data_IF_656218625926
#
_entry.id   IF_656218625926
#
_cell.length_a   1.000
_cell.length_b   1.000
_cell.length_c   1.000
_cell.angle_alpha   90.00
_cell.angle_beta   90.00
_cell.angle_gamma   90.00
#
_symmetry.space_group_name_H-M   'P 1'
#
loop_
_entity.id
_entity.type
_entity.pdbx_description
1 polymer ?
#
# COMPACT_ATOMS: atom_id res chain seq x y z
N UNK A 1 -50.41 -31.53 0.84
CA UNK A 1 -49.54 -32.41 1.68
C UNK A 1 -48.62 -33.20 0.58
N UNK A 2 -47.25 -32.83 0.17
CA UNK A 2 -46.25 -32.58 0.73
C UNK A 2 -45.07 -31.56 0.07
N UNK A 3 -45.10 -30.09 0.40
CA UNK A 3 -43.75 -29.29 0.44
C UNK A 3 -43.09 -29.25 1.67
N UNK A 4 -42.68 -30.01 2.30
CA UNK A 4 -41.44 -30.10 3.63
C UNK A 4 -40.23 -30.43 3.36
N UNK A 5 -39.60 -31.00 2.38
CA UNK A 5 -38.07 -31.84 2.41
C UNK A 5 -37.38 -31.65 1.40
N UNK A 6 -36.83 -29.94 1.76
CA UNK A 6 -36.22 -29.29 0.21
C UNK A 6 -35.39 -28.12 1.25
N UNK A 7 -35.76 -28.25 2.07
CA UNK A 7 -35.08 -27.01 3.17
C UNK A 7 -33.82 -28.06 3.95
N UNK A 8 -32.76 -28.64 3.87
CA UNK A 8 -32.26 -29.19 4.76
C UNK A 8 -31.03 -29.51 4.55
N UNK A 9 -30.68 -29.07 2.89
CA UNK A 9 -29.33 -29.56 2.98
C UNK A 9 -28.13 -28.20 2.83
N UNK A 10 -28.20 -26.83 2.67
CA UNK A 10 -27.94 -26.02 2.47
C UNK A 10 -27.06 -25.59 3.76
N UNK A 11 -27.61 -25.84 4.63
CA UNK A 11 -26.65 -25.57 6.02
C UNK A 11 -26.09 -26.47 6.55
N UNK A 12 -25.48 -27.95 6.21
CA UNK A 12 -24.47 -28.51 6.37
C UNK A 12 -23.08 -28.15 5.83
N UNK A 13 -22.96 -27.79 4.33
CA UNK A 13 -21.77 -27.34 3.68
C UNK A 13 -21.06 -25.79 4.75
N UNK A 14 -21.86 -25.42 5.63
CA UNK A 14 -21.14 -23.65 5.68
C UNK A 14 -19.98 -24.18 7.18
N UNK A 15 -20.14 -25.68 7.87
CA UNK A 15 -19.14 -25.23 8.37
C UNK A 15 -17.65 -26.01 8.56
N UNK A 16 -17.63 -27.04 7.66
CA UNK A 16 -16.52 -27.37 7.36
C UNK A 16 -15.52 -26.66 6.78
N UNK A 17 -15.75 -25.42 6.54
CA UNK A 17 -14.69 -24.36 5.66
C UNK A 17 -14.38 -23.74 6.79
N UNK A 18 -14.43 -23.95 8.15
CA UNK A 18 -13.62 -22.85 8.98
C UNK A 18 -12.88 -23.13 9.87
N UNK A 19 -12.16 -24.47 9.58
CA UNK A 19 -11.51 -25.75 10.31
C UNK A 19 -10.22 -25.87 9.38
N UNK A 20 -9.70 -25.27 8.87
CA UNK A 20 -8.25 -25.57 7.84
C UNK A 20 -7.12 -24.52 7.87
N UNK A 21 -7.33 -22.96 8.48
CA UNK A 21 -5.75 -22.16 9.11
C UNK A 21 -5.66 -21.80 10.10
N UNK A 22 -5.49 -23.14 11.24
CA UNK A 22 -4.97 -22.76 12.32
C UNK A 22 -3.42 -23.81 12.07
N UNK A 23 -3.00 -23.90 11.94
CA UNK A 23 -1.10 -24.68 12.07
C UNK A 23 -0.13 -23.92 11.08
N UNK A 24 0.11 -22.81 11.82
CA UNK A 24 1.38 -22.19 11.30
C UNK A 24 2.61 -22.66 12.41
N UNK A 25 3.64 -23.76 12.22
CA UNK A 25 4.34 -23.71 13.11
C UNK A 25 5.30 -23.00 13.86
N UNK A 26 5.20 -23.53 15.23
CA UNK A 26 5.90 -22.21 16.58
C UNK A 26 7.55 -23.43 16.50
N UNK A 27 8.04 -23.00 15.87
CA UNK A 27 10.08 -23.27 15.85
C UNK A 27 10.89 -21.97 16.77
N UNK A 28 10.37 -21.95 18.00
CA UNK A 28 11.32 -21.56 18.35
C UNK A 28 12.98 -22.53 18.92
N UNK A 29 13.72 -22.00 17.81
CA UNK A 29 14.80 -22.16 18.68
C UNK A 29 16.05 -20.90 18.97
N UNK A 30 16.71 -20.72 20.09
CA UNK A 30 17.05 -19.95 21.10
C UNK A 30 18.58 -19.51 20.75
N UNK A 31 18.85 -18.26 20.59
CA UNK A 31 19.94 -17.74 20.58
C UNK A 31 20.07 -16.40 21.78
N UNK A 32 20.98 -16.46 22.81
CA UNK A 32 21.49 -16.20 23.72
C UNK A 32 21.17 -14.52 23.84
N UNK A 33 21.60 -14.03 24.92
CA UNK A 33 21.47 -12.67 25.52
C UNK A 33 22.68 -11.95 25.01
N UNK A 34 22.38 -10.67 24.62
CA UNK A 34 23.17 -9.35 25.17
C UNK A 34 22.46 -8.26 25.26
N UNK A 35 22.94 -7.91 26.84
CA UNK A 35 22.29 -6.81 27.39
C UNK A 35 23.04 -5.10 26.68
N UNK A 36 22.29 -4.42 25.86
CA UNK A 36 22.94 -3.37 25.79
C UNK A 36 21.84 -1.82 26.52
N UNK A 37 22.04 -1.26 27.28
CA UNK A 37 21.13 -0.23 27.71
C UNK A 37 21.65 1.20 26.48
N UNK A 38 21.06 1.44 26.02
CA UNK A 38 21.15 2.69 25.00
C UNK A 38 19.69 3.26 24.04
N UNK A 39 18.46 3.41 24.58
CA UNK A 39 17.80 3.94 23.70
C UNK A 39 17.82 4.18 22.25
N UNK A 40 17.45 3.47 21.45
CA UNK A 40 16.88 4.09 19.95
C UNK A 40 15.54 4.24 19.58
N UNK A 41 14.81 5.17 18.87
CA UNK A 41 13.70 5.30 18.91
C UNK A 41 13.74 3.93 17.39
N UNK A 42 12.59 3.05 17.65
CA UNK A 42 12.76 1.89 17.28
C UNK A 42 11.66 1.98 16.02
N UNK A 43 12.58 2.92 14.69
CA UNK A 43 12.05 2.76 13.57
C UNK A 43 12.41 1.58 13.00
N UNK A 44 11.08 1.01 12.38
CA UNK A 44 10.71 -0.11 11.96
C UNK A 44 11.58 -0.66 10.49
N UNK A 45 12.16 -1.72 10.44
CA UNK A 45 13.32 -1.80 9.69
C UNK A 45 12.52 -1.78 8.39
N UNK A 46 12.52 -0.91 7.44
CA UNK A 46 12.13 -1.12 6.07
C UNK A 46 13.15 -1.70 5.60
N UNK A 47 12.14 -3.01 5.14
CA UNK A 47 12.94 -4.64 4.82
C UNK A 47 13.82 -4.18 3.62
N UNK A 48 13.62 -3.42 2.68
CA UNK A 48 14.08 -2.49 1.64
C UNK A 48 13.97 -1.17 1.47
N UNK A 49 15.29 -0.38 1.37
CA UNK A 49 14.91 1.09 1.00
C UNK A 49 15.29 1.47 -0.05
N UNK A 50 15.94 0.30 -0.70
CA UNK A 50 15.82 0.39 -2.58
C UNK A 50 14.67 0.07 -3.08
N UNK A 51 13.99 -0.90 -2.46
CA UNK A 51 12.73 -1.30 -3.18
C UNK A 51 11.68 -0.24 -2.92
N UNK A 52 11.13 0.26 -1.47
CA UNK A 52 10.45 1.61 -1.43
C UNK A 52 10.72 2.82 -2.72
N UNK A 53 12.30 2.79 -2.87
CA UNK A 53 12.88 4.25 -3.75
C UNK A 53 12.32 3.56 -5.02
N UNK A 54 12.69 2.30 -5.50
CA UNK A 54 11.72 1.40 -6.36
C UNK A 54 10.55 2.23 -7.11
N UNK A 55 9.96 1.29 -5.96
CA UNK A 55 8.31 1.26 -6.56
C UNK A 55 7.56 2.85 -6.22
N UNK A 56 8.21 3.87 -5.40
CA UNK A 56 7.90 5.33 -5.53
C UNK A 56 8.47 5.64 -6.74
N UNK A 57 9.47 5.50 -7.24
CA UNK A 57 10.11 5.90 -8.85
C UNK A 57 8.55 5.46 -9.65
N UNK A 58 8.47 4.57 -10.28
CA UNK A 58 7.75 4.13 -10.75
C UNK A 58 6.13 4.31 -10.52
N UNK A 59 5.84 4.50 -9.26
CA UNK A 59 4.61 5.33 -8.70
C UNK A 59 4.63 6.70 -9.58
N UNK A 60 5.87 7.15 -9.24
CA UNK A 60 5.97 8.94 -9.63
C UNK A 60 5.63 9.25 -11.33
N UNK A 61 6.41 8.06 -12.32
CA UNK A 61 6.45 7.74 -13.40
C UNK A 61 4.71 7.64 -14.19
N UNK A 62 3.76 6.74 -13.60
CA UNK A 62 2.99 6.86 -13.68
C UNK A 62 1.67 7.70 -13.53
N UNK A 63 1.89 8.57 -12.44
CA UNK A 63 1.14 10.20 -12.05
C UNK A 63 1.78 11.26 -12.44
N UNK A 64 2.78 11.09 -13.42
CA UNK A 64 3.04 12.11 -14.80
C UNK A 64 2.24 12.28 -15.25
N UNK A 65 1.76 11.23 -15.82
CA UNK A 65 0.91 10.23 -17.10
C UNK A 65 -0.32 10.99 -16.34
N UNK A 66 -0.62 10.72 -15.67
CA UNK A 66 -2.32 10.65 -15.14
C UNK A 66 -2.81 12.04 -14.16
N UNK A 67 -1.57 12.54 -13.05
CA UNK A 67 -1.57 13.76 -12.19
C UNK A 67 -1.12 14.56 -12.93
N UNK A 68 0.00 13.82 -13.82
CA UNK A 68 0.77 15.60 -14.01
C UNK A 68 0.64 17.35 -14.52
N UNK A 69 -0.35 16.96 -15.57
CA UNK A 69 -1.12 18.33 -15.94
C UNK A 69 -1.51 19.25 -14.46
N UNK A 70 -2.03 18.70 -13.74
CA UNK A 70 -2.00 19.76 -11.86
C UNK A 70 -1.21 19.62 -11.27
N UNK A 71 0.22 18.49 -10.84
CA UNK A 71 0.99 17.89 -9.86
C UNK A 71 2.26 18.35 -10.57
N UNK A 72 2.91 18.70 -11.81
CA UNK A 72 3.83 19.26 -12.51
C UNK A 72 4.28 20.95 -11.72
N UNK A 73 4.91 20.91 -11.10
CA UNK A 73 5.27 23.31 -11.01
C UNK A 73 5.52 23.13 -12.00
N UNK A 74 6.48 22.60 -12.95
CA UNK A 74 6.72 23.52 -14.34
C UNK A 74 6.24 23.18 -15.58
N UNK A 75 5.14 22.79 -15.08
CA UNK A 75 3.64 22.80 -16.11
C UNK A 75 2.77 24.40 -16.19
N UNK A 76 2.61 25.15 -17.25
CA UNK A 76 1.50 26.06 -17.18
C UNK A 76 0.38 25.77 -16.42
N UNK A 77 0.03 24.62 -17.00
CA UNK A 77 -1.78 24.00 -16.83
C UNK A 77 -1.12 23.80 -15.12
N UNK A 78 -0.58 23.79 -14.21
CA UNK A 78 -0.43 23.42 -12.82
C UNK A 78 -1.38 24.06 -11.95
N UNK A 79 -1.82 23.58 -10.81
CA UNK A 79 -2.86 24.00 -9.75
C UNK A 79 -2.44 24.30 -8.60
N UNK A 80 -1.70 25.58 -7.75
CA UNK A 80 -1.27 25.84 -6.30
C UNK A 80 -1.57 24.43 -5.74
N UNK A 81 -3.37 24.49 -5.44
CA UNK A 81 -3.74 23.53 -4.13
C UNK A 81 -3.35 22.35 -4.90
N UNK A 82 -3.18 21.72 -5.77
CA UNK A 82 -2.73 20.13 -6.22
C UNK A 82 -1.17 20.39 -6.15
N UNK A 83 -0.34 21.32 -5.93
CA UNK A 83 1.46 21.40 -5.40
C UNK A 83 1.10 21.20 -4.25
N UNK A 84 0.34 21.72 -3.53
CA UNK A 84 0.53 22.11 -2.40
C UNK A 84 0.22 20.35 -1.80
N UNK A 85 -0.51 19.53 -2.43
CA UNK A 85 -0.65 18.31 -1.73
C UNK A 85 0.44 17.53 -1.80
N UNK A 86 0.93 17.54 -3.68
CA UNK A 86 2.46 17.04 -3.80
C UNK A 86 2.93 17.60 -4.85
N UNK A 87 4.12 17.49 -5.42
CA UNK A 87 4.86 18.18 -6.76
C UNK A 87 5.35 17.10 -7.22
N UNK A 88 4.83 16.64 -8.63
CA UNK A 88 6.09 15.34 -9.51
C UNK A 88 7.23 15.93 -9.92
N UNK A 89 7.79 17.68 -9.55
CA UNK A 89 9.12 17.84 -10.13
C UNK A 89 10.20 17.39 -8.91
N UNK A 90 9.39 16.99 -7.96
CA UNK A 90 10.56 17.06 -6.86
C UNK A 90 11.20 15.82 -6.73
N UNK A 91 11.41 15.15 -7.91
CA UNK A 91 12.32 14.10 -8.15
C UNK A 91 11.88 12.60 -6.79
N UNK A 92 13.05 12.48 -6.50
CA UNK A 92 12.79 11.25 -5.04
C UNK A 92 11.83 12.12 -4.27
N UNK A 93 11.85 13.14 -3.39
CA UNK A 93 10.75 14.07 -2.35
C UNK A 93 9.62 14.01 -2.99
N UNK A 94 9.08 13.81 -4.14
CA UNK A 94 7.95 13.69 -4.39
C UNK A 94 6.59 13.54 -3.68
N UNK A 95 6.79 12.80 -2.39
CA UNK A 95 5.92 12.23 -1.75
C UNK A 95 6.08 12.85 -0.17
N UNK A 96 6.63 13.30 0.11
CA UNK A 96 7.32 14.00 1.54
C UNK A 96 6.16 14.61 2.19
N UNK A 97 5.50 15.24 1.15
CA UNK A 97 4.08 15.84 1.74
C UNK A 97 2.79 15.40 1.85
N UNK A 98 2.83 13.77 1.46
CA UNK A 98 1.68 13.06 1.22
C UNK A 98 1.51 13.14 2.24
N UNK A 99 -0.22 13.68 2.78
CA UNK A 99 -1.24 12.90 4.01
C UNK A 99 -2.19 11.34 3.38
N UNK A 100 -2.13 10.69 4.87
CA UNK A 100 -2.73 9.68 4.58
C UNK A 100 -4.03 9.79 3.82
N UNK A 101 -5.22 10.91 3.56
CA UNK A 101 -6.24 11.22 3.09
C UNK A 101 -5.66 11.48 1.61
N UNK A 102 -4.73 11.66 1.09
CA UNK A 102 -3.93 11.44 -0.05
C UNK A 102 -3.72 10.43 -0.73
N UNK A 103 -3.43 9.65 -0.21
CA UNK A 103 -2.88 8.33 -0.74
C UNK A 103 -4.35 7.31 -1.31
N UNK A 104 -5.60 7.72 -0.26
CA UNK A 104 -6.74 7.39 -0.77
C UNK A 104 -7.28 8.05 -2.28
N UNK A 105 -6.62 9.28 -2.30
CA UNK A 105 -7.20 10.10 -3.64
C UNK A 105 -6.20 9.64 -5.12
N UNK A 106 -5.16 9.22 -4.86
CA UNK A 106 -4.02 8.31 -5.31
C UNK A 106 -4.45 7.17 -5.99
N UNK A 107 -5.11 6.14 -5.00
CA UNK A 107 -5.69 4.57 -5.74
C UNK A 107 -7.08 4.67 -6.32
N UNK A 108 -7.85 5.68 -5.75
CA UNK A 108 -8.97 6.13 -6.61
C UNK A 108 -8.79 6.83 -8.57
N UNK A 109 -7.81 7.85 -8.33
CA UNK A 109 -7.48 8.21 -10.00
C UNK A 109 -6.72 7.48 -10.62
N UNK A 110 -6.04 6.16 -9.72
CA UNK A 110 -5.02 5.01 -11.20
C UNK A 110 -5.86 3.22 -10.94
N UNK A 111 -6.93 3.24 -10.30
CA UNK A 111 -7.37 1.41 -10.12
C UNK A 111 -8.02 1.51 -11.42
N UNK A 112 -8.52 2.41 -12.13
CA UNK A 112 -9.52 2.22 -13.33
C UNK A 112 -8.98 2.39 -14.73
N UNK A 113 -7.58 2.60 -14.40
CA UNK A 113 -6.58 2.92 -15.88
C UNK A 113 -6.52 1.96 -16.60
N UNK A 114 -6.53 1.29 -17.44
CA UNK A 114 -6.35 0.74 -18.68
C UNK A 114 -5.19 0.66 -19.05
N UNK A 115 -4.35 1.56 -19.08
CA UNK A 115 -3.42 2.31 -19.36
C UNK A 115 -1.81 1.90 -18.28
N UNK A 116 -2.63 1.44 -17.07
CA UNK A 116 -1.37 0.81 -16.14
C UNK A 116 -1.48 -0.45 -16.16
N UNK A 117 -0.01 -1.20 -16.52
CA UNK A 117 0.79 -2.84 -16.24
C UNK A 117 0.13 -3.10 -14.96
N UNK A 118 -0.12 -4.07 -15.03
CA UNK A 118 -0.25 -4.92 -13.70
C UNK A 118 1.00 -4.66 -12.81
N UNK A 119 2.24 -5.10 -13.65
CA UNK A 119 3.48 -4.55 -12.61
C UNK A 119 3.63 -2.99 -11.95
N UNK A 120 3.46 -2.42 -12.41
CA UNK A 120 2.71 -0.70 -12.27
C UNK A 120 1.40 -0.78 -11.09
N UNK A 121 0.61 -1.43 -11.06
CA UNK A 121 0.02 -1.46 -10.48
C UNK A 121 0.27 -2.09 -9.14
N UNK A 122 1.15 -3.15 -8.94
CA UNK A 122 2.00 -4.01 -7.47
C UNK A 122 3.15 -3.00 -7.49
N UNK A 123 3.61 -2.25 -8.07
CA UNK A 123 4.64 -1.31 -7.29
C UNK A 123 4.05 0.02 -6.68
N UNK A 124 2.67 0.09 -7.80
CA UNK A 124 1.83 1.65 -6.61
C UNK A 124 1.48 1.14 -5.09
N UNK A 125 0.71 0.03 -5.45
CA UNK A 125 0.43 -0.51 -3.84
C UNK A 125 1.10 -0.89 -3.30
N UNK A 126 2.92 -1.11 -3.18
CA UNK A 126 3.51 -1.26 -2.34
C UNK A 126 4.36 0.15 -1.83
N UNK A 127 3.81 0.90 -2.75
CA UNK A 127 4.98 2.52 -2.66
C UNK A 127 3.62 2.76 -1.76
N UNK A 128 2.07 2.59 -1.71
CA UNK A 128 0.89 3.76 -0.81
C UNK A 128 0.78 2.51 -0.06
N UNK A 129 1.36 1.24 0.40
CA UNK A 129 1.14 0.69 1.82
C UNK A 129 2.53 1.37 2.72
N UNK A 130 3.30 1.22 1.92
CA UNK A 130 4.80 1.48 3.03
C UNK A 130 4.79 2.94 3.42
N UNK A 131 3.82 3.81 2.62
CA UNK A 131 3.86 5.01 2.44
C UNK A 131 2.50 5.64 4.11
N UNK A 132 1.33 4.85 4.07
CA UNK A 132 0.89 4.76 5.06
C UNK A 132 1.13 4.10 6.56
N UNK A 133 2.31 2.92 6.02
CA UNK A 133 2.82 2.55 7.41
C UNK A 133 3.65 3.82 8.08
N UNK A 134 4.57 4.43 7.35
CA UNK A 134 5.34 5.82 7.56
C UNK A 134 4.32 6.58 8.32
N UNK A 135 3.46 6.82 7.68
CA UNK A 135 2.53 8.27 8.22
C UNK A 135 2.05 7.54 9.55
N UNK A 136 1.95 6.62 9.99
CA UNK A 136 1.07 5.77 11.57
C UNK A 136 1.63 5.78 12.52
N UNK A 137 3.46 5.94 12.59
CA UNK A 137 4.63 5.76 12.96
C UNK A 137 4.93 7.35 13.77
#
# INVERSE_FOLDING_TARGET
>A
MENTVKISIFSILLMVFLAHTCVVDNEINGIEQVKSEGKPTEKMPLKDKNEFEKNSEITRNVLITHCGRCHQSSLETHKKDAIAVFDLDQNADWHQTLAEHNLEGITNRIQDKNSITEEQKLAITAFLENKSAQLKQ
#
